data_IF_995269880932
#
_entry.id   IF_995269880932
#
_cell.length_a   1.000
_cell.length_b   1.000
_cell.length_c   1.000
_cell.angle_alpha   90.00
_cell.angle_beta   90.00
_cell.angle_gamma   90.00
#
_symmetry.space_group_name_H-M   'P 1'
#
loop_
_entity.id
_entity.type
_entity.pdbx_description
1 polymer ?
#
# COMPACT_ATOMS: atom_id res chain seq x y z
N UNK A 1 11.61 22.92 -44.18
CA UNK A 1 12.52 23.04 -43.06
C UNK A 1 11.52 23.13 -41.95
N UNK A 2 10.16 21.96 -41.78
CA UNK A 2 9.40 22.50 -40.37
C UNK A 2 9.27 20.95 -39.91
N UNK A 3 9.32 19.87 -39.94
CA UNK A 3 8.85 18.54 -39.58
C UNK A 3 9.52 17.97 -38.96
N UNK A 4 10.87 18.25 -38.20
CA UNK A 4 11.69 17.82 -37.50
C UNK A 4 11.65 18.01 -35.56
N UNK A 5 10.96 18.99 -35.37
CA UNK A 5 11.12 19.12 -34.19
C UNK A 5 10.09 18.21 -33.11
N UNK A 6 8.94 17.97 -33.90
CA UNK A 6 7.42 17.11 -33.25
C UNK A 6 7.87 16.16 -32.80
N UNK A 7 8.99 15.34 -33.38
CA UNK A 7 9.23 13.81 -33.03
C UNK A 7 10.18 14.17 -31.86
N UNK A 8 10.55 14.95 -31.32
CA UNK A 8 11.63 14.66 -30.31
C UNK A 8 11.04 14.90 -28.68
N UNK A 9 9.53 15.64 -29.12
CA UNK A 9 9.18 15.87 -27.48
C UNK A 9 7.84 14.52 -27.41
N UNK A 10 8.16 13.54 -28.23
CA UNK A 10 7.17 12.43 -27.79
C UNK A 10 8.05 11.56 -27.55
N UNK A 11 9.47 11.40 -27.55
CA UNK A 11 10.18 10.09 -26.94
C UNK A 11 10.56 10.69 -25.56
N UNK A 12 10.15 11.57 -24.67
CA UNK A 12 10.54 12.02 -23.61
C UNK A 12 9.79 12.05 -22.58
N UNK A 13 8.58 11.40 -22.76
CA UNK A 13 7.30 11.10 -22.07
C UNK A 13 7.47 9.69 -20.90
N UNK A 14 8.18 8.63 -21.92
CA UNK A 14 8.16 7.43 -21.40
C UNK A 14 9.12 6.55 -20.47
N UNK A 15 10.07 7.61 -20.26
CA UNK A 15 11.68 7.81 -19.18
C UNK A 15 11.05 7.76 -17.87
N UNK A 16 9.64 8.30 -17.69
CA UNK A 16 9.76 8.10 -15.89
C UNK A 16 9.20 7.25 -15.75
N UNK A 17 10.17 6.74 -15.26
CA UNK A 17 10.31 4.61 -14.44
C UNK A 17 9.46 5.20 -12.53
N UNK A 18 8.12 5.37 -13.50
CA UNK A 18 7.60 5.61 -12.21
C UNK A 18 7.28 4.26 -11.40
N UNK A 19 7.59 4.45 -10.24
CA UNK A 19 6.87 2.83 -9.31
C UNK A 19 5.31 3.28 -9.68
N UNK A 20 5.20 2.31 -9.89
CA UNK A 20 3.78 2.08 -10.62
C UNK A 20 3.18 1.05 -9.23
N UNK A 21 1.77 1.43 -9.37
CA UNK A 21 1.34 0.54 -7.83
C UNK A 21 1.27 -1.11 -8.61
N UNK A 22 1.21 -2.33 -7.28
CA UNK A 22 0.77 -3.14 -8.05
C UNK A 22 -0.61 -3.88 -8.56
N UNK A 23 -0.24 -4.64 -9.43
CA UNK A 23 -1.83 -4.88 -10.16
C UNK A 23 -2.49 -5.05 -9.22
N UNK A 24 -2.29 -5.92 -7.83
CA UNK A 24 -3.50 -6.40 -7.61
C UNK A 24 -4.13 -5.10 -6.57
N UNK A 25 -3.19 -3.92 -6.43
CA UNK A 25 -3.75 -2.62 -5.80
C UNK A 25 -4.53 -2.05 -7.10
N UNK A 26 -4.28 -2.06 -8.54
CA UNK A 26 -4.61 -1.52 -9.39
C UNK A 26 -5.99 -1.84 -9.77
N UNK A 27 -6.18 -3.19 -9.04
CA UNK A 27 -7.26 -3.70 -9.65
C UNK A 27 -8.56 -3.72 -8.89
N UNK A 28 -7.92 -3.84 -7.47
CA UNK A 28 -8.96 -3.21 -6.57
C UNK A 28 -9.42 -1.83 -6.67
N UNK A 29 -8.76 -0.77 -6.77
CA UNK A 29 -9.29 0.33 -7.46
C UNK A 29 -9.94 0.56 -8.45
N UNK A 30 -9.48 0.16 -9.59
CA UNK A 30 -10.26 -0.33 -10.76
C UNK A 30 -12.10 -0.93 -10.62
N UNK A 31 -11.91 -1.69 -9.70
CA UNK A 31 -13.43 -2.47 -9.23
C UNK A 31 -14.38 -1.28 -8.39
N UNK A 32 -13.65 -0.87 -7.89
CA UNK A 32 -14.23 0.06 -6.79
C UNK A 32 -14.30 2.02 -7.62
N UNK A 33 -14.04 2.07 -8.60
CA UNK A 33 -13.63 3.30 -9.01
C UNK A 33 -14.82 4.25 -9.07
N UNK A 34 -15.94 3.67 -9.11
CA UNK A 34 -17.00 4.38 -9.31
C UNK A 34 -18.50 4.12 -8.08
N UNK A 35 -17.17 3.91 -7.26
CA UNK A 35 -18.11 3.97 -5.89
C UNK A 35 -18.12 5.58 -4.60
N UNK A 36 -19.19 5.64 -4.79
CA UNK A 36 -19.15 7.01 -4.31
C UNK A 36 -18.65 6.88 -2.67
N UNK A 37 -18.50 6.00 -2.39
CA UNK A 37 -18.22 6.00 -0.28
C UNK A 37 -16.50 5.07 -0.30
N UNK A 38 -16.18 5.13 -1.40
CA UNK A 38 -14.89 4.88 -1.85
C UNK A 38 -13.51 5.93 -1.46
N UNK A 39 -12.62 5.77 -1.35
CA UNK A 39 -11.97 7.02 -0.85
C UNK A 39 -10.57 5.91 -1.57
N UNK A 40 -9.33 6.21 -2.12
CA UNK A 40 -8.59 6.34 -2.76
C UNK A 40 -7.25 7.73 -2.84
N UNK A 41 -6.39 7.58 -2.61
CA UNK A 41 -5.32 8.59 -2.59
C UNK A 41 -3.94 7.74 -2.73
N UNK A 42 -3.09 8.76 -3.14
CA UNK A 42 -1.68 7.89 -3.72
C UNK A 42 -1.25 8.92 -3.24
N UNK A 43 0.32 9.27 -2.74
CA UNK A 43 1.27 10.38 -2.95
C UNK A 43 2.52 9.87 -2.71
N UNK A 44 3.67 10.79 -2.46
CA UNK A 44 5.02 10.10 -2.31
C UNK A 44 5.24 10.12 -1.20
N UNK A 45 5.96 9.53 -0.48
CA UNK A 45 6.41 9.14 0.87
C UNK A 45 7.33 10.69 1.16
N UNK A 46 7.89 11.59 0.41
CA UNK A 46 8.49 12.84 0.81
C UNK A 46 6.88 13.86 1.86
N UNK A 47 5.84 13.88 1.55
CA UNK A 47 4.85 14.47 1.99
C UNK A 47 4.50 14.06 3.28
N UNK A 48 4.32 12.41 3.28
CA UNK A 48 3.93 11.63 4.35
C UNK A 48 4.98 11.87 5.36
N UNK A 49 6.29 11.66 4.91
CA UNK A 49 7.23 11.56 6.19
C UNK A 49 7.64 13.29 6.57
N UNK A 50 7.08 14.09 6.25
CA UNK A 50 6.87 15.78 6.86
C UNK A 50 5.83 15.62 7.85
N UNK A 51 5.01 14.68 7.34
CA UNK A 51 3.49 14.66 8.29
C UNK A 51 3.69 14.01 9.42
N UNK A 52 4.54 13.35 9.62
CA UNK A 52 5.24 12.37 10.77
C UNK A 52 5.99 13.14 11.72
N UNK A 53 6.68 13.54 10.84
CA UNK A 53 7.92 14.36 11.56
C UNK A 53 7.58 15.88 12.53
N UNK A 54 6.20 16.30 12.20
CA UNK A 54 5.22 17.03 12.69
C UNK A 54 5.03 16.61 13.46
N UNK A 55 4.45 15.46 13.86
CA UNK A 55 3.71 15.13 14.91
C UNK A 55 4.59 14.37 15.62
N UNK A 56 5.82 14.33 15.86
CA UNK A 56 7.17 14.26 16.60
C UNK A 56 7.09 12.91 16.47
N UNK A 57 6.60 11.38 15.72
CA UNK A 57 6.78 10.32 15.52
C UNK A 57 7.97 9.94 15.11
N UNK A 58 8.99 10.00 15.72
CA UNK A 58 10.47 10.04 15.30
C UNK A 58 11.05 8.64 14.70
N UNK A 59 10.61 7.49 15.53
CA UNK A 59 10.69 6.19 15.61
C UNK A 59 10.03 5.32 14.06
N UNK A 60 9.18 6.13 13.98
CA UNK A 60 8.20 5.60 12.62
C UNK A 60 8.86 6.07 11.71
N UNK A 61 9.44 7.42 11.73
CA UNK A 61 9.83 8.26 11.02
C UNK A 61 10.97 7.49 9.76
N UNK A 62 11.96 6.82 11.16
CA UNK A 62 13.03 6.00 10.58
C UNK A 62 12.42 5.22 10.01
N UNK A 63 11.67 3.90 10.04
CA UNK A 63 11.13 3.31 9.42
C UNK A 63 10.68 3.23 7.93
N UNK A 64 10.17 4.47 7.68
CA UNK A 64 9.35 5.26 6.71
C UNK A 64 10.38 5.80 5.64
N UNK A 65 11.14 6.73 6.41
CA UNK A 65 12.03 7.46 5.33
C UNK A 65 12.57 7.11 4.11
N UNK A 66 12.85 5.74 4.01
CA UNK A 66 13.21 4.68 2.53
C UNK A 66 11.81 4.27 1.81
N UNK A 67 10.74 4.70 2.24
CA UNK A 67 9.35 4.78 1.88
C UNK A 67 9.49 5.52 0.75
N UNK A 68 9.07 5.29 -0.97
CA UNK A 68 8.94 6.36 -2.18
C UNK A 68 7.28 6.62 -2.49
N UNK A 69 6.96 5.96 -2.17
CA UNK A 69 5.37 5.95 -2.48
C UNK A 69 4.59 5.34 -1.20
N UNK A 70 3.29 6.09 -1.00
CA UNK A 70 1.91 5.28 -0.02
C UNK A 70 0.86 5.41 -1.24
N UNK A 71 0.65 4.46 -1.44
CA UNK A 71 -1.24 4.54 -1.76
C UNK A 71 -2.36 3.63 -0.80
N UNK A 72 -3.59 4.76 -0.60
CA UNK A 72 -4.42 4.27 0.47
C UNK A 72 -5.63 3.42 -0.40
N UNK A 73 -6.20 2.83 -0.20
CA UNK A 73 -7.76 2.62 -0.62
C UNK A 73 -8.58 2.04 0.44
N UNK A 74 -9.37 2.92 1.09
CA UNK A 74 -10.50 2.24 2.10
C UNK A 74 -12.28 2.14 1.33
N UNK A 75 -12.56 1.17 1.54
CA UNK A 75 -13.65 0.62 0.63
C UNK A 75 -14.56 0.00 1.47
N UNK A 76 -15.65 0.46 1.80
CA UNK A 76 -17.35 -0.09 2.69
C UNK A 76 -17.05 -1.20 2.10
N UNK A 77 -17.29 -2.45 3.50
CA UNK A 77 -17.95 -4.14 3.21
C UNK A 77 -19.46 -3.56 2.11
N UNK A 78 -19.96 -3.04 2.77
CA UNK A 78 -21.32 -3.21 1.47
C UNK A 78 -20.70 -2.96 -0.26
N UNK A 79 -19.97 -2.76 -0.33
CA UNK A 79 -19.05 -2.05 -1.82
C UNK A 79 -18.81 -3.49 -2.02
N UNK A 80 -18.10 -4.27 -1.23
CA UNK A 80 -17.65 -5.20 -1.95
C UNK A 80 -18.57 -6.36 -2.17
N UNK A 81 -19.41 -6.62 -1.35
CA UNK A 81 -21.25 -7.18 -1.42
C UNK A 81 -21.67 -7.14 -2.83
N UNK A 82 -21.84 -5.46 -3.30
CA UNK A 82 -22.62 -4.99 -4.46
C UNK A 82 -21.87 -5.31 -5.71
N UNK A 83 -20.91 -5.41 -5.71
CA UNK A 83 -19.63 -5.50 -6.38
C UNK A 83 -19.42 -7.22 -6.82
N UNK A 84 -19.76 -8.46 -5.81
CA UNK A 84 -19.61 -10.01 -5.87
C UNK A 84 -18.49 -9.61 -5.45
N UNK A 85 -17.43 -9.07 -5.34
CA UNK A 85 -16.06 -9.29 -4.89
C UNK A 85 -16.04 -9.98 -3.38
N UNK A 86 -14.85 -10.85 -2.55
CA UNK A 86 -14.32 -11.28 -1.11
C UNK A 86 -13.33 -10.78 -0.77
N UNK A 87 -12.97 -10.18 0.93
CA UNK A 87 -11.61 -10.14 0.58
C UNK A 87 -11.20 -11.16 0.74
N UNK A 88 -11.09 -12.54 0.70
CA UNK A 88 -10.37 -13.67 0.38
C UNK A 88 -10.30 -13.86 -1.12
N UNK A 89 -10.65 -13.36 -1.72
CA UNK A 89 -10.91 -12.98 -3.21
C UNK A 89 -10.03 -12.16 -3.84
N UNK A 90 -9.62 -10.93 -2.90
CA UNK A 90 -8.49 -9.88 -3.22
C UNK A 90 -7.31 -10.64 -2.42
N UNK A 91 -7.27 -11.29 -1.56
CA UNK A 91 -6.16 -11.93 -1.40
C UNK A 91 -5.69 -13.01 -1.78
N UNK A 92 -6.61 -13.44 -2.63
CA UNK A 92 -6.29 -14.65 -3.99
C UNK A 92 -5.42 -13.96 -5.03
N UNK A 93 -6.05 -12.73 -5.50
CA UNK A 93 -5.43 -11.68 -6.57
C UNK A 93 -3.99 -11.41 -5.70
N UNK A 94 -4.21 -11.06 -4.81
CA UNK A 94 -2.58 -10.90 -4.07
C UNK A 94 -1.54 -11.80 -4.32
N UNK A 95 -1.89 -13.21 -3.33
CA UNK A 95 -0.83 -14.15 -3.76
C UNK A 95 -0.49 -14.33 -5.42
N UNK A 96 -1.36 -14.15 -6.18
CA UNK A 96 -0.93 -14.84 -7.87
C UNK A 96 0.01 -13.32 -8.43
N UNK A 97 -0.33 -12.06 -7.50
CA UNK A 97 0.45 -10.81 -7.49
C UNK A 97 2.29 -11.05 -6.73
N UNK A 98 2.24 -12.42 -6.51
CA UNK A 98 3.39 -12.61 -5.64
C UNK A 98 3.55 -12.04 -4.40
N UNK A 99 2.87 -11.66 -3.87
CA UNK A 99 2.27 -10.93 -1.98
C UNK A 99 2.38 -12.22 -1.47
N UNK A 100 3.59 -12.36 -0.25
CA UNK A 100 3.33 -13.08 0.90
C UNK A 100 3.22 -12.59 2.07
N UNK A 101 1.93 -13.17 2.78
CA UNK A 101 1.61 -12.95 3.98
C UNK A 101 3.00 -12.97 5.50
N UNK A 102 2.89 -11.44 5.59
CA UNK A 102 4.38 -11.80 6.93
C UNK A 102 4.16 -12.14 8.39
N UNK A 103 2.76 -11.17 9.06
CA UNK A 103 1.85 -11.17 9.71
C UNK A 103 1.03 -11.03 9.71
N UNK A 104 0.04 -11.46 10.72
CA UNK A 104 -1.44 -11.26 11.03
C UNK A 104 -1.70 -11.35 12.36
N UNK A 105 -2.32 -10.05 12.71
CA UNK A 105 -2.62 -9.45 14.02
C UNK A 105 -4.87 -9.53 14.19
N UNK A 106 -4.96 -9.63 15.38
CA UNK A 106 -6.41 -9.81 15.29
C UNK A 106 -6.72 -9.21 16.94
N UNK A 107 -7.06 -8.43 16.70
CA UNK A 107 -7.65 -7.83 18.23
C UNK A 107 -9.23 -7.00 17.79
N UNK A 108 -10.28 -6.96 19.08
CA UNK A 108 -11.37 -7.20 19.58
C UNK A 108 -12.06 -7.51 17.74
N UNK A 109 -11.79 -8.10 17.38
CA UNK A 109 -12.79 -8.01 15.76
C UNK A 109 -12.19 -7.97 14.38
N UNK A 110 -11.10 -6.79 14.65
CA UNK A 110 -10.02 -6.39 13.31
C UNK A 110 -8.99 -6.92 13.25
N UNK A 111 -9.11 -7.37 11.92
CA UNK A 111 -7.99 -8.05 11.58
C UNK A 111 -6.84 -7.33 10.40
N UNK A 112 -5.66 -7.23 11.08
CA UNK A 112 -4.48 -6.54 10.29
C UNK A 112 -3.62 -7.63 9.53
N UNK A 113 -3.85 -7.21 8.75
CA UNK A 113 -2.72 -8.63 7.55
C UNK A 113 -1.46 -7.77 7.01
N UNK A 114 -0.22 -8.32 7.15
CA UNK A 114 1.03 -7.69 6.59
C UNK A 114 1.27 -8.07 5.28
N UNK A 115 1.27 -7.91 4.27
CA UNK A 115 2.43 -8.85 3.00
C UNK A 115 3.28 -8.15 2.47
N UNK A 116 4.36 -8.56 2.01
CA UNK A 116 5.82 -8.23 1.09
C UNK A 116 5.22 -9.04 0.06
N UNK A 117 5.94 -7.98 -1.38
CA UNK A 117 6.43 -8.80 -2.52
C UNK A 117 7.53 -8.25 -2.71
N UNK A 118 8.74 -9.18 -2.27
CA UNK A 118 9.95 -8.83 -2.57
C UNK A 118 10.47 -8.91 -4.27
N UNK A 119 11.22 -7.46 -4.34
CA UNK A 119 11.88 -7.58 -5.36
C UNK A 119 13.57 -7.58 -5.65
N UNK A 120 14.01 -7.53 -7.11
CA UNK A 120 15.63 -7.67 -7.02
C UNK A 120 16.04 -6.13 -7.19
N UNK A 121 15.57 -5.50 -6.58
CA UNK A 121 15.99 -3.91 -5.89
C UNK A 121 15.37 -3.64 -4.90
N UNK A 122 15.79 -3.18 -3.87
CA UNK A 122 15.88 -2.93 -2.63
C UNK A 122 14.25 -1.72 -2.63
N UNK A 123 13.57 -1.80 -3.42
CA UNK A 123 12.53 -1.31 -3.54
C UNK A 123 10.82 -1.96 -3.03
N UNK A 124 11.37 -3.08 -2.48
CA UNK A 124 9.96 -3.78 -1.73
C UNK A 124 8.50 -3.16 -1.93
N UNK A 125 7.57 -4.18 -2.44
CA UNK A 125 6.39 -3.98 -2.02
C UNK A 125 5.96 -4.26 -0.74
N UNK A 126 4.93 -3.65 0.17
CA UNK A 126 4.30 -4.04 1.56
C UNK A 126 2.54 -3.77 0.90
N UNK A 127 2.02 -4.30 1.38
CA UNK A 127 0.53 -4.28 1.61
C UNK A 127 0.03 -4.59 3.08
N UNK A 128 -0.46 -3.55 3.70
CA UNK A 128 -1.12 -3.77 4.96
C UNK A 128 -3.04 -3.71 4.40
N UNK A 129 -3.65 -4.49 4.85
CA UNK A 129 -4.89 -5.05 4.59
C UNK A 129 -5.37 -4.94 6.37
N UNK A 130 -6.42 -4.21 6.51
CA UNK A 130 -7.18 -3.84 7.87
C UNK A 130 -8.62 -4.06 7.57
N UNK A 131 -9.27 -4.99 7.90
CA UNK A 131 -10.17 -5.64 8.10
C UNK A 131 -11.34 -5.15 9.28
N UNK A 132 -11.75 -4.35 9.74
CA UNK A 132 -12.82 -3.57 10.65
C UNK A 132 -14.54 -4.43 10.55
N UNK A 133 -15.04 -3.77 11.56
CA UNK A 133 -16.49 -4.50 11.12
C UNK A 133 -17.21 -3.86 9.77
N UNK A 134 -17.00 -2.67 9.27
CA UNK A 134 -17.52 -2.10 8.15
C UNK A 134 -16.83 -1.74 7.16
N UNK A 135 -15.51 -1.72 7.07
CA UNK A 135 -14.44 -1.61 6.05
C UNK A 135 -13.27 -2.57 5.53
N UNK A 136 -12.86 -2.27 4.56
CA UNK A 136 -11.70 -2.94 4.32
C UNK A 136 -10.60 -1.59 3.79
N UNK A 137 -9.51 -1.66 4.47
CA UNK A 137 -8.91 -0.60 3.99
C UNK A 137 -7.16 -1.46 3.68
N UNK A 138 -6.79 -0.97 2.21
CA UNK A 138 -5.50 -1.37 1.66
C UNK A 138 -4.76 -0.05 1.41
N UNK A 139 -3.80 -0.55 1.92
CA UNK A 139 -2.45 0.34 2.36
C UNK A 139 -0.97 -0.13 1.37
N UNK A 140 -0.60 0.41 0.22
CA UNK A 140 0.40 -0.14 -0.02
C UNK A 140 1.40 1.00 -0.03
N UNK A 141 2.40 0.58 0.32
CA UNK A 141 3.98 0.94 0.46
C UNK A 141 4.84 0.43 -0.28
N UNK A 142 5.59 1.42 -1.09
CA UNK A 142 6.88 1.33 -2.41
C UNK A 142 8.09 1.63 -1.44
N UNK A 143 8.93 1.09 -1.38
CA UNK A 143 10.38 1.41 -0.80
C UNK A 143 10.69 0.12 0.07
N UNK A 144 12.11 0.86 0.92
CA UNK A 144 12.54 -0.34 2.20
C UNK A 144 12.24 0.10 3.73
N UNK A 145 11.90 -0.76 3.69
CA UNK A 145 11.26 -1.33 5.66
C UNK A 145 12.42 -1.86 6.51
N UNK A 146 13.46 -1.64 7.26
CA UNK A 146 14.51 -1.88 8.05
C UNK A 146 13.22 -3.23 8.60
N UNK A 147 13.97 -4.67 8.34
CA UNK A 147 13.21 -6.02 9.13
C UNK A 147 13.59 -5.75 10.57
N UNK A 148 14.36 -4.93 10.90
CA UNK A 148 14.39 -4.64 12.48
C UNK A 148 13.23 -4.06 13.18
N UNK A 149 13.00 -3.15 12.26
CA UNK A 149 11.65 -2.32 13.04
C UNK A 149 10.11 -3.04 12.71
N UNK A 150 10.25 -3.99 11.91
CA UNK A 150 9.11 -4.59 11.95
C UNK A 150 9.05 -5.69 13.43
N UNK A 151 10.28 -6.71 13.72
CA UNK A 151 10.56 -7.14 14.90
C UNK A 151 10.32 -6.48 15.90
N UNK A 152 10.77 -4.85 16.19
CA UNK A 152 10.36 -3.80 17.33
C UNK A 152 8.90 -4.17 17.72
N UNK A 153 7.92 -3.87 16.49
CA UNK A 153 6.67 -3.61 16.71
C UNK A 153 5.86 -5.11 16.82
N UNK A 154 6.58 -6.14 16.81
CA UNK A 154 6.09 -7.79 17.42
C UNK A 154 5.98 -7.60 18.64
N UNK A 155 7.12 -6.80 19.35
CA UNK A 155 7.94 -6.81 20.86
C UNK A 155 7.00 -6.66 22.04
N UNK A 156 6.57 -4.73 21.32
CA UNK A 156 5.34 -4.11 22.14
C UNK A 156 4.17 -4.24 22.41
N UNK A 157 3.43 -5.59 21.31
CA UNK A 157 2.33 -5.97 21.33
C UNK A 157 2.10 -6.97 22.41
N UNK A 158 3.36 -7.70 22.77
CA UNK A 158 2.81 -8.89 23.75
C UNK A 158 4.13 -8.29 24.83
N UNK A 159 3.80 -6.88 25.39
CA UNK A 159 4.26 -6.38 26.52
C UNK A 159 3.11 -5.58 27.46
N UNK A 160 2.01 -6.00 26.51
CA UNK A 160 0.46 -5.16 26.83
C UNK A 160 -0.33 -6.27 27.48
N UNK A 161 -0.16 -7.40 27.12
CA UNK A 161 -0.88 -8.40 27.55
C UNK A 161 -0.32 -9.44 29.16
N UNK A 162 0.65 -8.71 29.48
CA UNK A 162 1.17 -9.44 30.85
C UNK A 162 0.44 -8.56 32.10
#
# INVERSE_FOLDING_TARGET
MKTVCAGVILSMVLATGGYSQSNSFIALKEKFAYHHDVYSFSTSAFLGGTILKLAGEHEFYDAVKSIKRISVIAIPKDAFRHENVSVSGFKKIMRQDSFQELARMKDNGDIVTFYMRPTESRNNRYMILVEDSDNVVAIELTGYIDPEFLLKCESHTNKEKS
#
